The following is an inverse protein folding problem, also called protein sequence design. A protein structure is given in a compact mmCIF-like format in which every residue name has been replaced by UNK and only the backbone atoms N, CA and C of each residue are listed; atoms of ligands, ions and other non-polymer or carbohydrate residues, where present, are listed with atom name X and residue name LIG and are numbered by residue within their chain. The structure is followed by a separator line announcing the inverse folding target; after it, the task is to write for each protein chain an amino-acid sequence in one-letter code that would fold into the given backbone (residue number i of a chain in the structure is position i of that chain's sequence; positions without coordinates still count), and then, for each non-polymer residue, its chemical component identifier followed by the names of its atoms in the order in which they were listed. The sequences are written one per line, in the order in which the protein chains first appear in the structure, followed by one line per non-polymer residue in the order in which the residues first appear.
data_IF_656138979394
#
_entry.id   IF_656138979394
#
_cell.length_a   1.000
_cell.length_b   1.000
_cell.length_c   1.000
_cell.angle_alpha   90.00
_cell.angle_beta   90.00
_cell.angle_gamma   90.00
#
_symmetry.space_group_name_H-M   'P 1'
#
loop_
_entity.id
_entity.type
_entity.pdbx_description
1 polymer ?
#
# COMPACT_ATOMS: atom_id res chain seq x y z
N UNK A 1 14.09 42.59 49.35
CA UNK A 1 13.55 42.61 48.23
C UNK A 1 14.70 43.25 47.44
N UNK A 2 15.43 42.60 46.95
CA UNK A 2 16.62 42.94 45.62
C UNK A 2 16.74 41.49 45.00
N UNK A 3 16.15 41.31 43.54
CA UNK A 3 16.76 40.55 43.02
C UNK A 3 17.24 41.25 41.53
N UNK A 4 18.15 41.37 41.27
CA UNK A 4 18.78 41.79 40.39
C UNK A 4 19.26 41.02 39.04
N UNK A 5 18.41 41.77 38.29
CA UNK A 5 18.42 40.99 36.53
C UNK A 5 19.72 41.02 35.97
N UNK A 6 20.21 40.23 35.39
CA UNK A 6 21.78 40.64 34.53
C UNK A 6 21.20 40.86 33.02
N UNK A 7 21.71 42.06 32.66
CA UNK A 7 21.84 42.54 31.18
C UNK A 7 22.35 41.15 30.73
N UNK A 8 21.76 40.96 29.55
CA UNK A 8 22.48 40.31 28.20
C UNK A 8 23.48 41.30 27.53
N UNK A 9 24.64 41.02 27.87
CA UNK A 9 25.38 41.84 26.74
C UNK A 9 25.24 41.22 25.33
N UNK A 10 25.25 42.01 24.46
CA UNK A 10 25.39 41.73 23.18
C UNK A 10 27.02 42.14 22.36
N UNK A 11 27.92 41.35 22.60
CA UNK A 11 29.24 41.76 22.03
C UNK A 11 29.14 41.60 20.72
N UNK A 12 29.34 42.38 20.29
CA UNK A 12 29.84 42.77 18.35
C UNK A 12 30.85 42.31 17.96
N UNK A 13 30.95 41.24 17.31
CA UNK A 13 32.21 40.92 16.66
C UNK A 13 32.10 39.71 16.26
N UNK A 14 31.11 39.36 14.80
CA UNK A 14 31.40 38.02 14.37
C UNK A 14 32.21 38.40 13.14
N UNK A 15 33.33 37.56 12.85
CA UNK A 15 34.33 37.90 11.72
C UNK A 15 33.28 37.13 10.30
N UNK A 16 33.41 37.84 9.12
CA UNK A 16 32.57 37.70 8.03
C UNK A 16 33.04 36.30 7.42
N UNK A 17 34.39 36.30 7.90
CA UNK A 17 34.91 34.83 6.82
C UNK A 17 33.73 33.16 7.16
N UNK A 18 33.21 33.19 8.77
CA UNK A 18 32.48 31.78 8.92
C UNK A 18 31.48 31.09 7.54
N UNK A 19 31.20 32.69 6.75
CA UNK A 19 30.43 32.53 5.98
C UNK A 19 30.78 31.49 4.74
N UNK A 20 31.94 31.91 4.26
CA UNK A 20 32.59 31.03 3.00
C UNK A 20 32.59 29.40 2.96
N UNK A 21 32.93 28.97 4.22
CA UNK A 21 33.12 27.61 4.50
C UNK A 21 31.39 26.99 4.64
N UNK A 22 30.66 27.24 4.94
CA UNK A 22 29.32 26.50 5.50
C UNK A 22 28.82 26.82 3.72
N UNK A 23 29.22 26.99 2.79
CA UNK A 23 28.37 26.72 1.34
C UNK A 23 28.74 25.78 0.22
N UNK A 24 30.30 25.82 0.70
CA UNK A 24 30.87 24.45 0.03
C UNK A 24 30.02 23.23 0.37
N UNK A 25 29.77 22.61 1.73
CA UNK A 25 29.29 21.32 2.08
C UNK A 25 27.98 21.22 1.78
N UNK A 26 27.35 22.16 1.27
CA UNK A 26 25.42 22.36 0.46
C UNK A 26 25.67 21.23 -0.83
N UNK A 27 27.14 21.96 -1.26
CA UNK A 27 27.05 21.39 -2.96
C UNK A 27 27.62 19.95 -3.07
N UNK A 28 27.86 18.99 -1.97
CA UNK A 28 28.70 18.15 -2.07
C UNK A 28 27.75 16.96 -1.63
N UNK A 29 26.97 17.46 -0.23
CA UNK A 29 26.21 16.63 0.53
C UNK A 29 24.60 15.83 -0.48
N UNK A 30 24.37 16.76 -1.42
CA UNK A 30 22.65 16.39 -2.30
C UNK A 30 22.75 14.81 -3.17
N UNK A 31 23.60 14.00 -2.77
CA UNK A 31 23.81 12.81 -3.26
C UNK A 31 22.88 11.34 -3.10
N UNK A 32 20.94 11.92 -3.46
CA UNK A 32 20.29 10.75 -3.71
C UNK A 32 19.96 10.53 -2.68
N UNK A 33 18.62 11.25 -2.36
CA UNK A 33 17.75 10.48 -0.77
C UNK A 33 17.04 10.02 -2.04
N UNK A 34 17.28 8.59 -2.27
CA UNK A 34 16.54 7.50 -3.13
C UNK A 34 14.98 7.23 -2.13
N UNK A 35 14.07 7.45 -2.66
CA UNK A 35 13.32 7.59 -2.02
C UNK A 35 12.80 6.05 -1.70
N UNK A 36 13.85 5.13 -0.46
CA UNK A 36 13.49 4.07 -0.15
C UNK A 36 11.24 3.71 -0.56
N UNK A 37 11.58 3.12 -1.46
CA UNK A 37 10.09 2.32 -1.44
C UNK A 37 10.28 1.99 -0.81
N UNK A 38 9.12 1.63 0.30
CA UNK A 38 8.64 1.06 1.10
C UNK A 38 8.02 -0.13 0.31
N UNK A 39 7.70 -1.57 0.50
CA UNK A 39 6.63 -2.17 0.01
C UNK A 39 5.52 -1.90 0.69
N UNK A 40 5.03 -1.45 -0.62
CA UNK A 40 3.64 -1.00 -0.18
C UNK A 40 2.59 -2.42 -0.22
N UNK A 41 2.09 -2.62 1.03
CA UNK A 41 1.42 -3.54 1.57
C UNK A 41 0.08 -3.35 0.27
N UNK A 42 -0.47 -4.68 -0.15
CA UNK A 42 -1.31 -4.38 -1.36
C UNK A 42 -2.70 -3.42 -0.10
N UNK A 43 -3.26 -2.74 -1.16
CA UNK A 43 -4.24 -1.68 -0.86
C UNK A 43 -5.59 -2.68 -0.93
N UNK A 44 -6.54 -2.82 -0.18
CA UNK A 44 -7.68 -3.43 -0.51
C UNK A 44 -8.20 -2.65 -1.59
N UNK A 45 -8.04 -1.75 -1.68
CA UNK A 45 -8.76 -0.92 -3.01
C UNK A 45 -7.77 -1.51 -4.18
N UNK A 46 -6.39 -2.21 -3.81
CA UNK A 46 -5.84 -2.59 -5.43
C UNK A 46 -6.21 -4.04 -5.83
N UNK A 47 -6.42 -4.75 -5.31
CA UNK A 47 -7.70 -6.45 -5.43
C UNK A 47 -8.41 -6.20 -6.33
N UNK A 48 -8.36 -7.31 -7.11
CA UNK A 48 -9.21 -7.90 -8.65
C UNK A 48 -10.44 -8.04 -7.78
N UNK A 49 -11.63 -6.99 -7.93
CA UNK A 49 -13.08 -7.45 -7.89
C UNK A 49 -13.68 -8.27 -8.92
N UNK A 50 -13.76 -9.76 -7.99
CA UNK A 50 -14.43 -10.71 -8.41
C UNK A 50 -15.97 -11.12 -7.95
N UNK A 51 -16.81 -11.31 -9.23
CA UNK A 51 -17.91 -11.80 -8.85
C UNK A 51 -17.65 -13.29 -9.02
N UNK A 52 -18.41 -14.50 -7.91
CA UNK A 52 -18.63 -15.71 -8.09
C UNK A 52 -19.78 -15.79 -8.44
N UNK A 53 -19.68 -16.50 -9.84
CA UNK A 53 -21.26 -17.82 -10.08
C UNK A 53 -20.89 -19.20 -9.72
N UNK A 54 -21.16 -19.67 -8.63
CA UNK A 54 -20.47 -21.38 -8.30
C UNK A 54 -21.60 -21.65 -8.27
N UNK A 55 -23.19 -21.62 -8.10
CA UNK A 55 -23.87 -22.94 -7.52
C UNK A 55 -24.14 -22.73 -6.32
N UNK A 56 -24.03 -24.17 -6.12
CA UNK A 56 -24.07 -25.00 -4.97
C UNK A 56 -22.61 -25.25 -4.00
N UNK A 57 -21.73 -24.09 -3.81
CA UNK A 57 -20.33 -24.06 -3.76
C UNK A 57 -20.27 -23.97 -1.89
N UNK A 58 -19.02 -24.28 -1.84
CA UNK A 58 -19.12 -23.42 -0.04
C UNK A 58 -18.45 -22.20 -0.21
N UNK A 59 -18.74 -21.17 -0.60
CA UNK A 59 -18.60 -19.82 -0.47
C UNK A 59 -17.70 -19.48 0.45
N UNK A 60 -18.36 -19.96 1.46
CA UNK A 60 -17.26 -19.27 2.90
C UNK A 60 -15.82 -19.93 2.81
N UNK A 61 -15.67 -21.01 2.25
CA UNK A 61 -14.15 -21.49 2.35
C UNK A 61 -13.48 -21.08 1.17
N UNK A 62 -13.95 -20.81 0.07
CA UNK A 62 -13.27 -20.00 -0.93
C UNK A 62 -12.99 -18.85 -0.45
N UNK A 63 -13.98 -17.66 0.17
CA UNK A 63 -13.41 -16.57 0.85
C UNK A 63 -12.24 -16.77 1.48
N UNK A 64 -12.02 -17.41 2.43
CA UNK A 64 -11.04 -17.86 3.74
C UNK A 64 -9.65 -18.19 2.62
N UNK A 65 -10.44 -19.10 1.92
CA UNK A 65 -8.34 -19.68 1.35
C UNK A 65 -7.93 -18.74 0.30
N UNK A 66 -8.89 -18.16 -0.69
CA UNK A 66 -8.53 -16.65 -1.66
C UNK A 66 -8.79 -15.36 -1.03
N UNK A 67 -8.04 -15.06 -0.15
CA UNK A 67 -8.14 -13.69 0.38
C UNK A 67 -7.37 -12.32 -0.33
N UNK A 68 -7.49 -12.72 -1.71
CA UNK A 68 -6.10 -11.96 -2.60
C UNK A 68 -7.33 -11.59 -3.91
N UNK A 69 -8.34 -11.15 -3.88
CA UNK A 69 -8.93 -10.93 -4.88
C UNK A 69 -10.33 -9.98 -3.76
N UNK A 70 -11.09 -8.84 -4.06
CA UNK A 70 -12.35 -8.54 -3.71
C UNK A 70 -13.59 -9.28 -4.05
N UNK A 71 -14.24 -10.22 -3.13
CA UNK A 71 -15.48 -10.46 -3.71
C UNK A 71 -16.87 -9.43 -3.90
N UNK A 72 -17.21 -9.20 -4.49
CA UNK A 72 -18.77 -8.55 -5.09
C UNK A 72 -19.66 -9.54 -5.07
N UNK A 73 -20.74 -8.30 -4.94
CA UNK A 73 -22.05 -9.74 -4.87
C UNK A 73 -23.26 -9.15 -5.78
N UNK A 74 -22.76 -7.67 -6.45
CA UNK A 74 -23.23 -7.53 -7.81
C UNK A 74 -22.33 -7.47 -9.36
N UNK A 75 -22.41 -8.80 -10.43
CA UNK A 75 -21.99 -8.76 -11.31
C UNK A 75 -21.53 -7.44 -11.86
N UNK A 76 -22.43 -6.43 -11.90
CA UNK A 76 -21.89 -5.12 -12.05
C UNK A 76 -20.73 -4.09 -11.61
N UNK A 77 -20.69 -4.53 -10.45
CA UNK A 77 -19.72 -4.22 -9.63
C UNK A 77 -18.05 -4.70 -9.96
N UNK A 78 -17.93 -5.82 -10.47
CA UNK A 78 -16.82 -6.96 -11.11
C UNK A 78 -16.46 -6.41 -12.17
N UNK A 79 -14.59 -6.90 -12.28
CA UNK A 79 -13.86 -6.69 -13.36
C UNK A 79 -13.72 -7.74 -13.58
N UNK A 80 -14.24 -9.18 -13.19
CA UNK A 80 -13.66 -10.42 -13.22
C UNK A 80 -15.15 -11.42 -13.20
N UNK A 81 -15.67 -12.04 -14.07
CA UNK A 81 -16.91 -13.30 -13.80
C UNK A 81 -16.30 -14.47 -13.95
N UNK A 82 -16.21 -15.05 -12.75
CA UNK A 82 -15.94 -16.62 -12.40
C UNK A 82 -17.23 -17.41 -12.52
N UNK A 83 -17.52 -18.57 -13.36
CA UNK A 83 -18.33 -18.93 -13.47
C UNK A 83 -17.81 -20.08 -13.38
N UNK A 84 -18.59 -20.80 -12.12
CA UNK A 84 -18.16 -22.49 -12.20
C UNK A 84 -19.23 -23.53 -12.38
N UNK A 85 -19.11 -24.26 -13.40
CA UNK A 85 -20.31 -25.04 -13.63
C UNK A 85 -19.82 -26.39 -13.81
N UNK A 86 -20.74 -27.61 -12.43
CA UNK A 86 -21.05 -28.59 -12.37
C UNK A 86 -21.71 -29.87 -12.93
N UNK A 87 -20.98 -30.24 -13.61
CA UNK A 87 -22.19 -31.47 -14.74
C UNK A 87 -22.07 -32.58 -13.91
N UNK A 88 -23.00 -33.22 -14.06
CA UNK A 88 -23.03 -34.75 -13.58
C UNK A 88 -22.15 -35.88 -15.27
N UNK A 89 -21.35 -36.52 -14.75
CA UNK A 89 -20.76 -37.55 -16.09
C UNK A 89 -22.18 -38.43 -15.75
N UNK A 90 -22.25 -39.44 -17.24
CA UNK A 90 -22.75 -40.41 -17.30
C UNK A 90 -22.19 -41.60 -16.72
N UNK A 91 -20.83 -41.74 -16.12
CA UNK A 91 -20.47 -42.66 -15.12
C UNK A 91 -20.53 -42.38 -13.97
N UNK A 92 -21.07 -41.47 -13.38
CA UNK A 92 -21.61 -41.39 -12.11
C UNK A 92 -20.75 -39.79 -10.99
N UNK A 93 -19.41 -39.92 -11.79
CA UNK A 93 -18.75 -38.55 -11.43
C UNK A 93 -19.41 -37.29 -11.68
N UNK A 94 -18.80 -36.46 -11.64
CA UNK A 94 -18.81 -34.86 -11.34
C UNK A 94 -17.67 -34.18 -12.26
N UNK A 95 -17.94 -33.29 -13.73
CA UNK A 95 -16.87 -32.52 -14.39
C UNK A 95 -17.35 -31.16 -13.98
N UNK A 96 -16.14 -30.48 -13.79
CA UNK A 96 -16.58 -28.97 -13.36
C UNK A 96 -15.70 -28.38 -14.32
N UNK A 97 -15.74 -27.18 -14.55
CA UNK A 97 -15.78 -26.14 -15.18
C UNK A 97 -15.58 -24.85 -14.90
N UNK A 98 -14.45 -24.11 -15.17
CA UNK A 98 -14.07 -22.55 -14.74
C UNK A 98 -14.16 -21.79 -16.14
N UNK A 99 -14.98 -20.60 -16.08
CA UNK A 99 -14.67 -19.96 -17.29
C UNK A 99 -14.70 -18.42 -16.25
N UNK A 100 -14.65 -17.46 -17.19
CA UNK A 100 -13.87 -16.05 -16.88
C UNK A 100 -14.51 -14.94 -17.38
#
# INVERSE_FOLDING_TARGET
MRLSVPRRGNDGTRPLKALLLGVLAIVWGAGTAGAAQQPREPNGADLLRVFLDCGPCDDEYLRREIAFVNYVRDRRDAQVHVLVTRENTGGGGDAWTLDF
#
